data_IF_646975778829
#
_entry.id   IF_646975778829
#
_cell.length_a   1.000
_cell.length_b   1.000
_cell.length_c   1.000
_cell.angle_alpha   90.00
_cell.angle_beta   90.00
_cell.angle_gamma   90.00
#
_symmetry.space_group_name_H-M   'P 1'
#
loop_
_entity.id
_entity.type
_entity.pdbx_description
1 polymer ?
#
# COMPACT_ATOMS: atom_id res chain seq x y z
N UNK A 1 -2.07 -22.40 -0.49
CA UNK A 1 -1.40 -21.96 0.19
C UNK A 1 -0.04 -21.70 -1.16
N UNK A 2 0.74 -21.68 -1.52
CA UNK A 2 1.26 -20.75 -2.93
C UNK A 2 2.40 -20.19 -2.08
N UNK A 3 3.13 -21.10 -0.97
CA UNK A 3 4.56 -20.53 -0.05
C UNK A 3 5.49 -20.17 -1.10
N UNK A 4 5.59 -20.83 -2.25
CA UNK A 4 6.74 -20.22 -3.29
C UNK A 4 6.70 -18.72 -3.55
N UNK A 5 5.47 -18.12 -3.68
CA UNK A 5 4.91 -16.98 -4.40
C UNK A 5 5.85 -16.09 -3.19
N UNK A 6 5.40 -16.15 -1.90
CA UNK A 6 6.03 -15.77 -0.80
C UNK A 6 7.48 -15.67 -0.11
N UNK A 7 7.81 -16.88 -0.62
CA UNK A 7 9.59 -17.10 -0.80
C UNK A 7 10.12 -16.39 -1.98
N UNK A 8 9.37 -16.20 -3.24
CA UNK A 8 10.11 -15.86 -4.30
C UNK A 8 10.19 -14.31 -4.13
N UNK A 9 9.04 -13.08 -3.00
CA UNK A 9 9.08 -12.46 -3.20
C UNK A 9 10.30 -11.80 -1.84
N UNK A 10 10.07 -12.92 -0.64
CA UNK A 10 11.26 -12.80 0.09
C UNK A 10 12.70 -12.89 -0.29
N UNK A 11 12.89 -13.55 -1.36
CA UNK A 11 14.15 -13.47 -2.05
C UNK A 11 14.15 -12.29 -2.51
N UNK A 12 13.38 -12.13 -3.78
CA UNK A 12 13.82 -10.47 -3.96
C UNK A 12 13.62 -9.52 -2.98
N UNK A 13 13.75 -9.60 -2.37
CA UNK A 13 13.85 -8.78 -0.96
C UNK A 13 14.89 -9.04 -0.56
N UNK A 14 15.79 -9.96 -0.49
CA UNK A 14 17.02 -9.94 0.37
C UNK A 14 18.28 -9.75 -1.09
N UNK A 15 17.79 -9.84 -2.06
CA UNK A 15 18.81 -9.12 -3.27
C UNK A 15 18.33 -7.77 -3.50
N UNK A 16 17.80 -7.56 -3.19
CA UNK A 16 17.63 -5.62 -2.79
C UNK A 16 19.02 -5.00 -1.80
N UNK A 17 19.86 -4.61 -2.26
CA UNK A 17 20.28 -4.25 -1.02
C UNK A 17 19.48 -3.71 -0.02
N UNK A 18 19.65 -4.01 1.89
CA UNK A 18 18.72 -3.89 2.66
C UNK A 18 18.34 -2.59 2.71
N UNK A 19 19.32 -1.28 2.42
CA UNK A 19 19.17 -0.02 2.57
C UNK A 19 17.62 0.12 1.68
N UNK A 20 17.41 -0.03 0.51
CA UNK A 20 15.89 -0.19 -0.46
C UNK A 20 15.17 -1.10 -0.60
N UNK A 21 15.17 -1.91 0.73
CA UNK A 21 14.03 -3.12 0.79
C UNK A 21 13.23 -2.68 1.97
N UNK A 22 13.02 -1.71 2.50
CA UNK A 22 12.03 -0.95 3.53
C UNK A 22 10.24 -0.93 2.45
N UNK A 23 9.52 -1.54 3.37
CA UNK A 23 8.35 -1.49 2.82
C UNK A 23 7.87 -0.30 2.12
N UNK A 24 8.31 0.93 3.07
CA UNK A 24 8.04 2.04 2.47
C UNK A 24 7.96 2.21 1.07
N UNK A 25 9.23 1.73 0.27
CA UNK A 25 9.73 1.74 -0.80
C UNK A 25 8.16 0.83 -2.26
N UNK A 26 7.99 0.23 -1.67
CA UNK A 26 7.04 -0.71 -2.25
C UNK A 26 5.60 -0.21 -1.96
N UNK A 27 4.82 0.56 -1.32
CA UNK A 27 3.91 0.50 -0.49
C UNK A 27 3.46 2.15 -0.74
N UNK A 28 4.18 3.39 -0.67
CA UNK A 28 4.16 4.10 -0.92
C UNK A 28 4.64 4.60 -1.81
N UNK A 29 3.71 6.01 -2.03
CA UNK A 29 3.61 7.05 -3.38
C UNK A 29 4.89 7.55 -3.75
N UNK A 30 5.99 7.83 -2.96
CA UNK A 30 7.35 8.23 -3.50
C UNK A 30 7.97 7.08 -4.08
N UNK A 31 7.41 5.63 -3.09
CA UNK A 31 8.57 4.24 -3.80
C UNK A 31 7.87 3.95 -5.65
N UNK A 32 6.47 4.46 -5.54
CA UNK A 32 5.78 4.10 -6.66
C UNK A 32 6.52 4.98 -7.93
N UNK A 33 6.34 6.29 -7.21
CA UNK A 33 7.02 6.99 -8.49
C UNK A 33 8.78 7.04 -8.76
N UNK A 34 9.67 6.53 -7.72
CA UNK A 34 10.62 6.23 -7.74
C UNK A 34 11.06 4.73 -8.51
N UNK A 35 10.21 4.25 -8.56
CA UNK A 35 10.63 2.22 -9.16
C UNK A 35 9.68 2.53 -10.62
N UNK A 36 8.58 3.43 -10.69
CA UNK A 36 8.39 4.09 -12.27
C UNK A 36 9.77 4.50 -13.33
N UNK A 37 10.01 5.54 -12.47
CA UNK A 37 10.60 6.28 -12.60
C UNK A 37 12.63 5.56 -13.80
N UNK A 38 12.50 4.81 -12.15
CA UNK A 38 13.85 4.08 -12.66
C UNK A 38 13.74 3.24 -13.84
N UNK A 39 12.36 2.39 -14.16
CA UNK A 39 12.21 1.50 -15.17
C UNK A 39 11.59 2.44 -16.18
N UNK A 40 11.24 2.72 -16.22
CA UNK A 40 10.58 3.90 -18.12
C UNK A 40 11.49 4.72 -17.74
N UNK A 41 12.50 5.26 -17.29
CA UNK A 41 13.45 6.75 -17.35
C UNK A 41 12.43 7.78 -17.68
N UNK A 42 11.34 7.99 -16.83
CA UNK A 42 10.70 8.94 -16.35
C UNK A 42 11.00 9.56 -15.46
N UNK A 43 10.13 10.57 -15.37
CA UNK A 43 10.33 11.80 -14.00
C UNK A 43 8.76 12.22 -13.60
N UNK A 44 8.47 11.56 -13.21
CA UNK A 44 6.53 11.92 -12.99
C UNK A 44 6.33 11.76 -11.27
N UNK A 45 5.57 11.93 -10.65
CA UNK A 45 4.97 12.09 -9.54
C UNK A 45 4.12 10.98 -9.53
N UNK A 46 3.73 10.54 -8.64
CA UNK A 46 2.80 9.39 -8.21
C UNK A 46 1.12 9.88 -8.43
N UNK A 47 1.00 11.20 -8.46
CA UNK A 47 -0.54 11.57 -9.33
C UNK A 47 -0.57 11.02 -10.68
N UNK A 48 0.74 11.74 -10.86
CA UNK A 48 0.48 11.61 -12.42
C UNK A 48 0.73 10.17 -13.38
N UNK A 49 1.41 9.42 -12.37
CA UNK A 49 1.52 8.01 -12.74
C UNK A 49 -0.28 7.44 -12.55
N UNK A 50 -0.71 7.19 -12.04
CA UNK A 50 -2.41 7.03 -11.38
C UNK A 50 -3.05 7.88 -12.71
N UNK A 51 -3.07 8.69 -12.80
CA UNK A 51 -3.26 9.74 -14.17
C UNK A 51 -3.25 8.84 -15.36
N UNK A 52 -2.24 8.13 -15.80
CA UNK A 52 -1.92 7.08 -16.68
C UNK A 52 -1.99 5.76 -16.64
N UNK A 53 -2.37 5.13 -15.16
CA UNK A 53 -3.30 4.77 -15.35
C UNK A 53 -4.58 4.20 -15.58
N UNK A 54 -5.55 5.71 -15.21
CA UNK A 54 -6.62 5.50 -15.78
C UNK A 54 -6.84 6.02 -16.72
N UNK A 55 -5.74 6.38 -17.71
CA UNK A 55 -5.86 6.06 -19.38
C UNK A 55 -5.41 5.07 -20.19
N UNK A 56 -5.59 4.03 -19.24
CA UNK A 56 -4.67 2.44 -20.00
C UNK A 56 -3.50 2.64 -20.52
N UNK A 57 -2.02 3.47 -19.80
CA UNK A 57 -1.13 3.28 -20.44
C UNK A 57 -0.48 2.33 -20.08
N UNK A 58 -0.12 1.45 -20.54
CA UNK A 58 0.57 -0.01 -20.31
C UNK A 58 1.45 -0.10 -19.57
N UNK A 59 2.64 0.65 -19.32
CA UNK A 59 3.37 0.95 -18.12
C UNK A 59 2.83 1.31 -17.40
N UNK A 60 1.73 2.09 -16.65
CA UNK A 60 1.39 2.50 -15.70
C UNK A 60 0.48 1.26 -15.41
N UNK A 61 -0.22 0.62 -15.96
CA UNK A 61 -1.17 -0.43 -15.60
C UNK A 61 -0.33 -2.05 -15.00
N UNK A 62 1.10 -1.85 -15.62
CA UNK A 62 1.94 -2.78 -14.63
C UNK A 62 1.84 -2.49 -13.63
N UNK A 63 2.83 -1.46 -13.41
CA UNK A 63 3.60 -0.80 -12.30
C UNK A 63 2.28 -0.61 -10.91
N UNK A 64 1.20 -0.35 -11.60
CA UNK A 64 0.02 -0.05 -10.39
C UNK A 64 -0.15 -1.77 -10.02
N UNK A 65 -1.01 -2.69 -10.90
CA UNK A 65 -0.42 -4.24 -10.82
C UNK A 65 0.30 -4.65 -9.34
N UNK A 66 2.03 -4.40 -9.78
CA UNK A 66 2.68 -4.60 -9.04
C UNK A 66 2.87 -3.99 -7.81
N UNK A 67 2.34 -2.93 -7.74
CA UNK A 67 1.75 -2.03 -6.14
C UNK A 67 0.64 -2.52 -5.88
N UNK A 68 -0.63 -3.07 -5.85
CA UNK A 68 -1.58 -3.38 -5.42
C UNK A 68 -0.93 -4.81 -4.98
N UNK A 69 -0.47 -5.77 -5.68
CA UNK A 69 0.08 -6.72 -5.17
C UNK A 69 0.62 -6.82 -3.53
N UNK A 70 2.04 -5.80 -4.04
CA UNK A 70 3.18 -5.65 -3.12
C UNK A 70 2.49 -5.09 -1.57
N UNK A 71 1.22 -4.43 -1.50
CA UNK A 71 0.50 -3.88 -0.82
C UNK A 71 -0.33 -4.68 0.03
N UNK A 72 -1.45 -5.26 -1.12
CA UNK A 72 -1.78 -6.47 -0.25
C UNK A 72 -1.44 -7.41 0.39
N UNK A 73 0.12 -8.10 0.02
CA UNK A 73 1.21 -8.88 0.63
C UNK A 73 1.78 -8.13 2.20
N UNK A 74 1.94 -7.18 2.19
CA UNK A 74 2.12 -6.17 3.34
C UNK A 74 1.05 -6.09 4.40
N UNK A 75 -0.11 -5.77 3.65
CA UNK A 75 -1.12 -6.19 5.32
C UNK A 75 -1.72 -7.21 5.39
N UNK A 76 -1.62 -8.53 4.64
CA UNK A 76 -1.83 -9.87 4.54
C UNK A 76 -0.70 -10.08 6.18
N UNK A 77 0.97 -9.33 6.26
CA UNK A 77 1.74 -9.79 6.85
C UNK A 77 0.78 -9.31 8.32
N UNK A 78 0.53 -8.47 8.35
CA UNK A 78 -0.24 -7.71 9.62
C UNK A 78 -1.61 -8.04 9.82
N UNK A 79 -1.86 -8.91 8.86
CA UNK A 79 -3.25 -9.75 9.52
C UNK A 79 -2.72 -10.86 10.21
N UNK A 80 -1.96 -11.33 9.55
CA UNK A 80 -1.58 -12.64 10.26
C UNK A 80 -1.12 -12.87 11.42
N UNK A 81 -0.74 -11.49 11.92
CA UNK A 81 -0.30 -11.07 13.14
C UNK A 81 -1.20 -10.45 14.01
N UNK A 82 -1.75 -9.86 13.59
CA UNK A 82 -2.46 -8.65 14.41
C UNK A 82 -4.12 -9.03 14.40
N UNK A 83 -4.47 -9.47 13.75
CA UNK A 83 -6.30 -9.49 13.06
C UNK A 83 -7.16 -8.25 13.71
N UNK A 84 -6.74 -7.46 12.49
CA UNK A 84 -7.02 -6.23 12.77
C UNK A 84 -8.68 -5.83 12.32
N UNK A 85 -9.50 -5.55 12.88
CA UNK A 85 -10.99 -5.49 12.57
C UNK A 85 -11.16 -3.92 11.36
N UNK A 86 -10.20 -3.60 11.38
CA UNK A 86 -10.22 -2.56 10.39
C UNK A 86 -8.85 -1.96 9.82
N UNK A 87 -9.01 -1.51 8.55
CA UNK A 87 -8.02 -1.15 8.25
C UNK A 87 -8.37 0.75 7.49
N UNK A 88 -7.54 1.40 8.22
CA UNK A 88 -7.75 3.37 7.91
C UNK A 88 -6.22 3.42 7.08
N UNK A 89 -6.81 3.75 5.65
CA UNK A 89 -5.54 4.21 5.00
C UNK A 89 -5.14 5.93 4.79
N UNK A 90 -4.51 6.12 4.93
CA UNK A 90 -4.02 7.67 5.22
C UNK A 90 -2.87 7.87 4.47
N UNK A 91 -2.51 9.15 4.09
CA UNK A 91 -1.31 10.07 3.17
C UNK A 91 -1.45 9.90 2.15
N UNK A 92 -0.75 10.76 1.23
CA UNK A 92 -1.15 11.47 -0.16
C UNK A 92 -1.68 10.23 -1.22
N UNK A 93 -0.94 8.84 -1.19
CA UNK A 93 -1.79 7.96 -2.02
C UNK A 93 -3.03 7.79 -1.88
N UNK A 94 -3.62 7.43 -0.60
CA UNK A 94 -5.22 6.78 -0.14
C UNK A 94 -6.04 8.02 -1.16
N UNK A 95 -5.89 8.87 -1.61
CA UNK A 95 -6.65 9.95 -2.27
C UNK A 95 -6.73 9.36 -3.77
N UNK A 96 -5.68 8.88 -4.26
CA UNK A 96 -5.21 8.08 -6.11
C UNK A 96 -5.97 6.88 -5.90
N UNK A 97 -6.30 5.98 -4.62
CA UNK A 97 -6.54 4.95 -4.60
C UNK A 97 -8.13 4.74 -4.74
N UNK A 98 -8.54 4.28 -6.13
CA UNK A 98 -9.85 3.49 -6.24
C UNK A 98 -10.85 2.45 -6.15
N UNK A 99 -9.26 1.71 -6.12
CA UNK A 99 -9.45 -0.26 -5.98
C UNK A 99 -9.21 -0.38 -4.87
N UNK A 100 -10.00 -0.26 -3.63
CA UNK A 100 -9.88 -0.75 -2.56
C UNK A 100 -10.40 -2.27 -1.92
N UNK A 101 -11.75 -2.59 -2.99
CA UNK A 101 -12.23 -3.80 -2.89
C UNK A 101 -10.99 -4.73 -3.58
N UNK A 102 -10.47 -4.47 -4.63
CA UNK A 102 -9.42 -5.21 -5.11
C UNK A 102 -8.34 -5.62 -4.26
N UNK A 103 -7.12 -4.47 -3.46
CA UNK A 103 -6.59 -4.60 -2.27
C UNK A 103 -7.32 -5.15 -1.28
N UNK A 104 -8.30 -5.72 -0.65
CA UNK A 104 -9.14 -6.11 0.26
C UNK A 104 -9.29 -7.89 -0.34
N UNK A 105 -9.27 -8.22 -1.09
CA UNK A 105 -9.51 -9.21 -2.36
C UNK A 105 -8.40 -10.12 -2.37
N UNK A 106 -7.39 -9.06 -2.76
CA UNK A 106 -6.05 -9.76 -2.94
C UNK A 106 -5.09 -9.76 -1.39
N UNK A 107 -5.51 -8.82 -0.65
CA UNK A 107 -5.46 -9.67 0.70
C UNK A 107 -5.85 -10.58 1.50
N UNK A 108 -6.88 -10.78 1.24
CA UNK A 108 -7.28 -12.15 1.91
C UNK A 108 -6.78 -13.70 0.92
N UNK A 109 -6.33 -13.48 -0.23
CA UNK A 109 -5.56 -14.58 -0.72
C UNK A 109 -4.28 -14.72 -0.30
N UNK A 110 -3.90 -13.77 0.33
CA UNK A 110 -2.38 -13.89 0.87
C UNK A 110 -2.52 -14.18 2.37
N UNK A 111 -3.72 -14.19 3.09
CA UNK A 111 -3.63 -14.45 4.62
C UNK A 111 -3.96 -15.96 4.77
N UNK A 112 -3.23 -16.49 5.73
CA UNK A 112 -3.66 -17.78 5.85
C UNK A 112 -4.82 -17.81 6.88
N UNK A 113 -5.07 -18.85 6.30
CA UNK A 113 -6.65 -19.52 6.61
C UNK A 113 -7.94 -18.92 5.48
N UNK A 114 -7.75 -17.85 4.97
CA UNK A 114 -8.76 -16.84 4.54
C UNK A 114 -9.91 -16.73 4.94
N UNK A 115 -10.12 -16.29 6.16
CA UNK A 115 -11.28 -16.67 6.74
C UNK A 115 -11.39 -14.85 7.50
N UNK A 116 -10.38 -13.83 6.82
CA UNK A 116 -10.61 -12.41 7.35
C UNK A 116 -11.46 -11.80 6.44
N UNK A 117 -12.10 -11.29 8.00
CA UNK A 117 -13.34 -10.39 7.65
C UNK A 117 -13.45 -8.90 7.89
N UNK A 118 -12.01 -7.93 7.91
CA UNK A 118 -11.52 -7.04 8.70
C UNK A 118 -12.02 -6.27 7.12
N UNK A 119 -12.31 -4.62 7.44
CA UNK A 119 -12.74 -3.41 6.36
C UNK A 119 -11.94 -3.14 6.49
N UNK A 120 -11.94 -2.49 5.00
CA UNK A 120 -10.89 -1.46 4.50
C UNK A 120 -11.38 0.39 4.19
N UNK A 121 -11.16 0.64 5.19
CA UNK A 121 -11.55 2.25 5.19
C UNK A 121 -10.67 3.35 4.49
N UNK A 122 -11.08 4.44 3.85
CA UNK A 122 -11.09 5.62 3.47
C UNK A 122 -10.95 6.68 4.68
N UNK A 123 -9.69 7.60 5.55
CA UNK A 123 -9.99 8.07 6.37
C UNK A 123 -11.00 9.49 6.32
N UNK A 124 -11.66 9.61 7.70
CA UNK A 124 -13.00 10.43 7.27
C UNK A 124 -12.55 11.95 6.87
N UNK A 125 -11.42 12.30 7.23
CA UNK A 125 -10.94 13.73 6.85
C UNK A 125 -9.42 13.82 6.12
N UNK A 126 -9.53 12.25 5.28
CA UNK A 126 -8.30 12.34 4.35
C UNK A 126 -6.95 12.55 4.21
N UNK A 127 -6.12 13.67 4.22
CA UNK A 127 -4.22 13.94 4.64
C UNK A 127 -4.70 14.77 5.97
N UNK A 128 -5.55 15.41 6.28
CA UNK A 128 -5.31 16.13 7.48
C UNK A 128 -5.95 14.89 8.93
N UNK A 129 -5.71 13.76 8.30
CA UNK A 129 -6.29 13.02 9.46
C UNK A 129 -5.29 12.66 10.65
N UNK A 130 -3.92 12.94 10.31
CA UNK A 130 -2.27 12.44 11.31
C UNK A 130 -2.21 14.33 11.97
N UNK A 131 -2.64 15.47 11.07
CA UNK A 131 -2.27 16.28 11.70
C UNK A 131 -3.57 16.42 12.73
N UNK A 132 -4.48 16.13 13.04
CA UNK A 132 -5.79 16.10 13.41
C UNK A 132 -5.57 15.19 14.71
N UNK A 133 -5.24 14.39 14.98
CA UNK A 133 -4.70 13.26 15.76
C UNK A 133 -3.62 14.00 16.70
N UNK A 134 -2.86 14.24 15.69
CA UNK A 134 -1.70 14.80 16.92
C UNK A 134 -1.95 16.33 17.50
N UNK A 135 -2.84 16.84 17.18
CA UNK A 135 -4.01 18.00 17.68
C UNK A 135 -4.71 17.74 19.10
N UNK A 136 -5.08 16.27 18.50
CA UNK A 136 -5.66 15.96 20.10
C UNK A 136 -5.00 15.56 21.01
N UNK A 137 -3.58 15.33 20.96
CA UNK A 137 -2.39 14.68 22.13
C UNK A 137 -2.10 15.85 22.80
N UNK A 138 -2.58 17.17 22.10
CA UNK A 138 -2.14 18.53 23.24
C UNK A 138 -2.92 18.76 23.97
N UNK A 139 -4.50 18.86 23.39
CA UNK A 139 -5.72 18.78 24.44
C UNK A 139 -5.26 18.19 26.12
N UNK A 140 -5.08 18.84 26.91
CA UNK A 140 -5.11 18.40 28.25
C UNK A 140 -6.53 17.87 28.86
N UNK A 141 -7.39 16.67 28.87
CA UNK A 141 -7.81 16.28 29.42
C UNK A 141 -8.30 16.87 30.71
N UNK A 142 -9.18 18.00 30.51
CA UNK A 142 -10.10 18.44 31.88
C UNK A 142 -10.50 17.48 32.89
N UNK A 143 -9.87 16.62 33.50
CA UNK A 143 -10.71 15.91 34.53
C UNK A 143 -11.10 16.58 35.68
#
# INVERSE_FOLDING_TARGET
>A
MNFRAVFEAAEELKTSNLRDAEVESFVSGLGLAKRFNKKYKKNLKANEIFELYRKHELDAEKMIEEFKINLAMSLAVIVNILDPDVFIFGGGVTNEIDFFDEIENLTKKFVIGKEYEGIFLKPKYGDASGVRGAARLGRKSSY
#
